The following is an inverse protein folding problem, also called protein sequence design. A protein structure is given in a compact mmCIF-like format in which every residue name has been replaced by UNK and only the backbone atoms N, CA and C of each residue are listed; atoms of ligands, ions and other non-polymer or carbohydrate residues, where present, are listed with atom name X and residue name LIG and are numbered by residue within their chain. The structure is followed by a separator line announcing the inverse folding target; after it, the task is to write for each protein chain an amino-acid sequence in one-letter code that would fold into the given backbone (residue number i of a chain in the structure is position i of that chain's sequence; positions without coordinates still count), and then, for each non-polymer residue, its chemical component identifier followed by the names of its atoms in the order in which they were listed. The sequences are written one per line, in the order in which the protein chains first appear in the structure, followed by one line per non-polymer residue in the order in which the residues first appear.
data_IF_466942791328
#
_entry.id   IF_466942791328
#
_cell.length_a   1.000
_cell.length_b   1.000
_cell.length_c   1.000
_cell.angle_alpha   90.00
_cell.angle_beta   90.00
_cell.angle_gamma   90.00
#
_symmetry.space_group_name_H-M   'P 1'
#
loop_
_entity.id
_entity.type
_entity.pdbx_description
1 polymer ?
#
# COMPACT_ATOMS: atom_id res chain seq x y z
N UNK A 1 -2.45 28.59 -0.50
CA UNK A 1 -2.13 27.43 0.16
C UNK A 1 -1.46 26.44 -0.49
N UNK A 2 -1.06 27.08 -1.46
CA UNK A 2 -0.84 25.86 -2.62
C UNK A 2 0.46 25.04 -2.97
N UNK A 3 1.65 24.74 -2.48
CA UNK A 3 3.01 23.69 -2.25
C UNK A 3 2.81 22.76 -1.16
N UNK A 4 3.16 23.56 -0.08
CA UNK A 4 3.47 22.92 0.93
C UNK A 4 2.47 21.71 0.96
N UNK A 5 1.10 21.89 0.99
CA UNK A 5 0.19 21.06 1.27
C UNK A 5 -0.31 20.18 0.46
N UNK A 6 0.35 20.19 -0.39
CA UNK A 6 0.40 19.22 -1.82
C UNK A 6 1.85 18.48 -1.37
N UNK A 7 3.04 18.60 -0.94
CA UNK A 7 4.05 18.09 -0.60
C UNK A 7 3.83 17.45 0.45
N UNK A 8 3.49 17.72 1.81
CA UNK A 8 2.46 17.38 2.79
C UNK A 8 2.12 16.06 2.29
N UNK A 9 0.48 15.99 1.08
CA UNK A 9 -0.40 14.75 0.82
C UNK A 9 0.80 14.01 0.27
N UNK A 10 1.66 14.19 -0.34
CA UNK A 10 2.68 13.32 -1.32
C UNK A 10 3.34 12.36 0.15
N UNK A 11 4.02 13.23 0.97
CA UNK A 11 4.62 13.17 2.16
C UNK A 11 3.68 11.64 2.72
N UNK A 12 2.04 11.96 3.45
CA UNK A 12 1.73 11.46 3.88
C UNK A 12 1.33 10.02 3.49
N UNK A 13 1.09 10.02 1.83
CA UNK A 13 0.85 8.73 1.49
C UNK A 13 2.23 8.08 1.39
N UNK A 14 3.19 8.61 1.21
CA UNK A 14 4.18 7.70 1.49
C UNK A 14 4.45 7.00 2.63
N UNK A 15 4.12 8.01 3.74
CA UNK A 15 3.98 7.30 5.02
C UNK A 15 3.00 6.60 5.06
N UNK A 16 2.16 6.31 4.27
CA UNK A 16 0.84 5.34 4.53
C UNK A 16 1.50 3.48 3.67
N UNK A 17 2.18 4.70 2.74
CA UNK A 17 2.78 3.14 1.90
C UNK A 17 3.50 2.62 2.58
N UNK A 18 4.76 2.76 3.19
CA UNK A 18 5.58 2.72 4.43
C UNK A 18 4.65 1.72 5.51
N UNK A 19 3.69 1.59 5.89
CA UNK A 19 2.86 1.79 6.97
C UNK A 19 2.01 0.15 6.98
N UNK A 20 2.01 0.15 5.26
CA UNK A 20 1.38 -0.98 4.91
C UNK A 20 2.18 -2.16 4.50
N UNK A 21 3.88 -1.42 3.81
CA UNK A 21 4.48 -2.62 3.65
C UNK A 21 4.39 -3.85 4.76
N UNK A 22 4.91 -2.91 6.08
CA UNK A 22 5.12 -3.41 7.21
C UNK A 22 4.14 -3.88 7.52
N UNK A 23 3.05 -4.02 7.18
CA UNK A 23 1.43 -4.71 7.98
C UNK A 23 1.85 -6.35 6.32
N UNK A 24 2.22 -6.19 5.26
CA UNK A 24 1.99 -6.88 4.53
C UNK A 24 3.61 -7.79 4.91
N UNK A 25 4.73 -7.34 5.33
CA UNK A 25 5.68 -8.39 5.55
C UNK A 25 5.35 -8.84 7.05
N UNK A 26 4.43 -8.36 8.11
CA UNK A 26 4.15 -9.09 8.74
C UNK A 26 2.96 -10.04 8.82
N UNK A 27 2.10 -10.26 7.50
CA UNK A 27 1.30 -11.29 7.01
C UNK A 27 1.96 -12.16 6.81
N UNK A 28 3.08 -11.88 5.64
CA UNK A 28 3.83 -13.17 4.95
C UNK A 28 4.28 -13.83 5.99
N UNK A 29 5.17 -13.02 7.09
CA UNK A 29 5.72 -13.90 8.25
C UNK A 29 4.97 -14.84 9.04
N UNK A 30 4.24 -14.15 9.35
CA UNK A 30 3.06 -15.17 9.88
C UNK A 30 2.06 -16.19 9.05
N UNK A 31 2.02 -16.16 7.66
CA UNK A 31 1.83 -17.31 7.00
C UNK A 31 2.96 -18.22 6.91
N UNK A 32 3.95 -18.09 6.82
CA UNK A 32 5.00 -18.80 6.88
C UNK A 32 5.19 -19.36 8.06
N UNK A 33 4.91 -18.98 9.08
CA UNK A 33 4.89 -19.36 10.32
C UNK A 33 3.96 -20.80 10.44
N UNK A 34 2.60 -20.04 9.97
CA UNK A 34 1.31 -21.16 9.69
C UNK A 34 1.50 -22.35 8.88
N UNK A 35 2.58 -22.15 7.80
CA UNK A 35 2.67 -23.58 7.23
C UNK A 35 3.68 -25.09 7.48
N UNK A 36 4.43 -23.65 8.77
CA UNK A 36 5.36 -24.54 9.63
C UNK A 36 4.83 -25.67 10.66
N UNK A 37 4.17 -24.68 11.17
CA UNK A 37 3.29 -25.12 12.52
C UNK A 37 1.76 -25.22 12.73
N UNK A 38 1.07 -24.85 11.78
CA UNK A 38 0.14 -24.42 11.87
C UNK A 38 -0.86 -25.50 11.35
N UNK A 39 -2.39 -24.94 11.85
CA UNK A 39 -3.51 -26.19 11.70
C UNK A 39 -3.79 -25.60 9.56
N UNK A 40 -4.52 -26.89 9.24
CA UNK A 40 -4.91 -26.48 7.84
C UNK A 40 -5.63 -24.81 8.07
N UNK A 41 -6.65 -24.92 9.22
CA UNK A 41 -7.56 -23.63 8.77
C UNK A 41 -6.95 -22.84 9.20
N UNK A 42 -5.54 -22.16 10.06
CA UNK A 42 -4.33 -21.15 10.50
C UNK A 42 -4.13 -20.90 8.99
N UNK A 43 -3.83 -21.85 8.06
CA UNK A 43 -2.91 -21.52 7.06
C UNK A 43 -4.15 -21.01 5.78
N UNK A 44 -5.42 -21.47 5.57
CA UNK A 44 -6.54 -20.52 5.48
C UNK A 44 -6.52 -19.21 5.53
N UNK A 45 -7.20 -19.03 6.83
CA UNK A 45 -7.00 -17.60 7.61
C UNK A 45 -5.85 -16.58 6.66
N UNK A 46 -4.63 -17.20 7.02
CA UNK A 46 -3.27 -16.46 7.12
C UNK A 46 -3.25 -16.12 6.02
N UNK A 47 -3.53 -16.68 4.67
CA UNK A 47 -3.61 -16.53 3.89
C UNK A 47 -4.68 -15.73 2.78
N UNK A 48 -5.18 -15.49 3.28
CA UNK A 48 -6.41 -14.38 3.54
C UNK A 48 -5.91 -12.95 4.12
N UNK A 49 -5.12 -13.03 4.80
CA UNK A 49 -4.57 -11.93 5.71
C UNK A 49 -3.76 -11.57 4.09
N UNK A 50 -2.81 -12.19 3.77
CA UNK A 50 -1.62 -11.65 3.29
C UNK A 50 -2.38 -11.37 1.99
N UNK A 51 -3.49 -12.05 1.20
CA UNK A 51 -3.77 -11.40 0.12
C UNK A 51 -4.58 -10.41 0.66
N UNK A 52 -5.28 -9.58 1.27
CA UNK A 52 -5.93 -8.16 1.86
C UNK A 52 -4.48 -7.15 1.85
N UNK A 53 -3.78 -8.04 2.61
CA UNK A 53 -2.79 -6.76 2.86
C UNK A 53 -2.16 -6.76 1.57
N UNK A 54 -1.95 -7.38 0.53
CA UNK A 54 -1.09 -7.42 -0.89
C UNK A 54 -2.09 -6.33 -1.65
N UNK A 55 -3.01 -6.42 -1.75
CA UNK A 55 -4.17 -5.63 -2.19
C UNK A 55 -4.16 -4.27 -1.37
N UNK A 56 -4.60 -3.86 -0.26
CA UNK A 56 -3.93 -2.71 0.68
C UNK A 56 -2.32 -2.44 0.06
N UNK A 57 -1.30 -2.78 0.35
CA UNK A 57 -0.50 -2.38 -0.61
C UNK A 57 -0.32 -1.82 -2.06
N UNK A 58 -0.94 -2.76 -2.93
CA UNK A 58 -1.17 -1.99 -4.49
C UNK A 58 -2.02 -0.86 -4.34
N UNK A 59 -3.11 -0.89 -3.50
CA UNK A 59 -3.76 0.49 -3.79
C UNK A 59 -3.04 1.51 -3.28
N UNK A 60 -2.17 1.78 -1.63
CA UNK A 60 -1.63 2.83 -1.38
C UNK A 60 -0.48 2.90 -2.20
N UNK A 61 0.38 1.97 -2.97
CA UNK A 61 1.28 2.28 -4.38
C UNK A 61 0.40 3.48 -5.17
N UNK A 62 -0.93 3.09 -5.89
CA UNK A 62 -1.03 3.96 -6.79
C UNK A 62 -1.99 5.41 -6.30
N UNK A 63 -2.20 5.24 -4.88
CA UNK A 63 -2.61 6.46 -4.13
C UNK A 63 -1.37 7.80 -3.81
N UNK A 64 -0.44 6.70 -4.07
CA UNK A 64 1.14 8.15 -3.89
C UNK A 64 1.70 8.10 -5.28
N UNK A 65 1.53 7.03 -6.50
CA UNK A 65 1.52 7.80 -7.75
C UNK A 65 0.78 8.62 -8.29
N UNK A 66 -0.52 8.84 -7.90
CA UNK A 66 -1.60 9.97 -8.00
C UNK A 66 -1.44 10.59 -7.90
N UNK A 67 -0.90 10.94 -6.13
CA UNK A 67 -0.72 12.18 -5.33
C UNK A 67 0.29 13.32 -6.16
N UNK A 68 1.57 12.26 -6.53
CA UNK A 68 2.88 12.82 -6.88
C UNK A 68 2.46 13.66 -8.54
N UNK A 69 1.59 12.94 -9.14
CA UNK A 69 1.24 13.31 -10.21
C UNK A 69 0.45 14.48 -10.55
N UNK A 70 -0.49 14.79 -9.27
CA UNK A 70 -1.48 15.79 -9.14
C UNK A 70 -0.33 17.17 -8.70
N UNK A 71 0.55 16.91 -7.70
CA UNK A 71 1.91 17.59 -7.60
C UNK A 71 2.39 18.05 -9.04
N UNK A 72 2.66 17.26 -9.77
CA UNK A 72 3.47 17.82 -11.01
C UNK A 72 2.63 18.09 -11.96
N UNK A 73 1.76 18.42 -12.09
CA UNK A 73 0.41 18.84 -12.77
C UNK A 73 0.15 18.02 -14.01
N UNK A 74 0.87 16.54 -13.60
CA UNK A 74 -0.10 15.31 -14.49
C UNK A 74 -1.65 14.70 -13.80
N UNK A 75 -2.75 15.05 -15.18
CA UNK A 75 -3.98 14.18 -14.71
C UNK A 75 -3.46 12.55 -14.85
N UNK A 76 -3.85 12.22 -13.13
CA UNK A 76 -3.47 10.75 -13.57
C UNK A 76 -4.55 10.24 -14.68
N UNK A 77 -5.45 10.46 -14.67
CA UNK A 77 -6.26 9.38 -15.80
C UNK A 77 -5.96 9.66 -17.32
N UNK A 78 -5.42 10.84 -18.08
CA UNK A 78 -5.16 11.23 -19.27
C UNK A 78 -3.80 11.52 -19.69
N UNK A 79 -2.90 10.89 -18.27
CA UNK A 79 -1.33 11.55 -18.31
C UNK A 79 -0.84 12.50 -19.33
N UNK A 80 -1.53 13.52 -19.31
CA UNK A 80 -1.22 14.85 -19.80
C UNK A 80 -0.82 16.14 -18.76
N UNK A 81 -0.21 16.98 -19.04
CA UNK A 81 -0.21 18.19 -18.21
C UNK A 81 -1.17 18.91 -18.20
N UNK A 82 -1.50 19.97 -17.04
CA UNK A 82 -2.76 19.87 -17.16
C UNK A 82 -2.21 21.43 -16.73
#
# INVERSE_FOLDING_TARGET
MALEQRRQAVTDAYLALESSKKIMDSCVKAYEAMLLHGSADDIIRYRAAVMSACEAYIDRIDQLIWTQMELDGIDPISRKLR
#
